data_IF_391732856098
#
_entry.id   IF_391732856098
#
_cell.length_a   1.000
_cell.length_b   1.000
_cell.length_c   1.000
_cell.angle_alpha   90.00
_cell.angle_beta   90.00
_cell.angle_gamma   90.00
#
_symmetry.space_group_name_H-M   'P 1'
#
loop_
_entity.id
_entity.type
_entity.pdbx_description
1 polymer ?
#
# COMPACT_ATOMS: atom_id res chain seq x y z
N UNK A 1 15.05 -6.89 6.39
CA UNK A 1 16.27 -6.91 5.76
C UNK A 1 17.45 -5.59 6.81
N UNK A 2 18.28 -6.35 7.68
CA UNK A 2 19.24 -5.26 8.28
C UNK A 2 19.78 -4.38 7.14
N UNK A 3 19.76 -3.01 7.56
CA UNK A 3 20.95 -1.84 6.98
C UNK A 3 22.32 -2.21 6.40
N UNK A 4 22.51 -2.72 5.35
CA UNK A 4 23.87 -2.71 4.90
C UNK A 4 25.04 -1.17 5.31
N UNK A 5 24.46 -0.52 5.44
CA UNK A 5 25.16 0.61 5.52
C UNK A 5 25.36 0.71 6.81
N UNK A 6 27.15 0.77 7.47
CA UNK A 6 27.69 0.88 8.57
C UNK A 6 27.82 1.92 9.12
N UNK A 7 27.24 3.41 8.72
CA UNK A 7 27.37 4.14 9.12
C UNK A 7 25.97 4.70 9.73
N UNK A 8 24.60 3.84 9.82
CA UNK A 8 23.42 3.64 10.38
C UNK A 8 22.95 2.59 11.14
N UNK A 9 22.76 2.35 12.64
CA UNK A 9 22.54 1.38 13.33
C UNK A 9 21.60 0.40 12.55
N UNK A 10 21.98 -0.47 12.81
CA UNK A 10 21.20 -1.72 12.24
C UNK A 10 19.02 -1.61 12.67
N UNK A 11 18.53 -1.09 11.49
CA UNK A 11 17.42 -0.63 11.67
C UNK A 11 16.87 -1.78 11.15
N UNK A 12 15.55 -2.47 11.76
CA UNK A 12 15.24 -3.82 11.23
C UNK A 12 14.15 -2.89 9.76
N UNK A 13 14.27 -3.54 8.87
CA UNK A 13 13.03 -2.67 7.53
C UNK A 13 12.41 -3.82 6.63
N UNK A 14 11.09 -4.02 6.52
CA UNK A 14 11.02 -5.00 5.60
C UNK A 14 10.80 -4.04 4.49
N UNK A 15 10.89 -4.54 2.91
CA UNK A 15 11.35 -4.11 1.95
C UNK A 15 9.62 -4.12 1.18
N UNK A 16 8.50 -4.27 1.54
CA UNK A 16 7.34 -4.53 1.03
C UNK A 16 6.15 -4.43 2.53
N UNK A 17 5.03 -4.91 2.42
CA UNK A 17 4.26 -5.33 3.17
C UNK A 17 4.51 -6.64 3.74
N UNK A 18 4.80 -6.66 4.97
CA UNK A 18 5.54 -7.78 5.65
C UNK A 18 3.72 -8.55 6.01
N UNK A 19 3.85 -9.95 5.07
CA UNK A 19 2.53 -10.92 5.44
C UNK A 19 2.64 -11.24 7.27
N UNK A 20 3.77 -11.95 7.67
CA UNK A 20 3.42 -11.95 8.85
C UNK A 20 2.93 -10.68 9.87
N UNK A 21 3.48 -9.98 9.83
CA UNK A 21 2.98 -8.43 10.40
C UNK A 21 1.45 -8.16 10.37
N UNK A 22 1.22 -8.68 8.84
CA UNK A 22 -0.47 -8.72 8.70
C UNK A 22 -1.20 -9.53 9.50
N UNK A 23 -0.64 -10.71 9.42
CA UNK A 23 -0.83 -12.00 10.28
C UNK A 23 -1.30 -12.08 11.89
N UNK A 24 0.21 -10.97 12.41
CA UNK A 24 -0.34 -10.55 13.60
C UNK A 24 -1.24 -9.56 14.13
N UNK A 25 -1.37 -8.80 13.16
CA UNK A 25 -2.83 -7.80 13.09
C UNK A 25 -3.52 -8.43 12.79
N UNK A 26 -4.23 -9.56 12.65
CA UNK A 26 -5.27 -10.11 12.02
C UNK A 26 -6.07 -9.33 10.91
N UNK A 27 -5.29 -9.14 9.69
CA UNK A 27 -5.20 -8.98 8.74
C UNK A 27 -6.08 -9.99 8.06
N UNK A 28 -6.57 -9.76 6.65
CA UNK A 28 -7.39 -10.92 5.87
C UNK A 28 -6.01 -11.47 5.05
N UNK A 29 -5.48 -12.66 6.08
CA UNK A 29 -4.37 -13.78 6.12
C UNK A 29 -4.57 -14.42 6.78
N UNK A 30 -3.73 -16.12 6.56
CA UNK A 30 -3.92 -16.60 7.17
C UNK A 30 -2.65 -17.88 6.70
N UNK A 31 -2.56 -19.00 7.96
CA UNK A 31 -1.63 -19.65 7.71
C UNK A 31 -2.57 -21.22 7.22
N UNK A 32 -2.03 -21.75 5.89
CA UNK A 32 -2.79 -22.84 5.31
C UNK A 32 -2.67 -24.25 5.95
N UNK A 33 -2.49 -25.09 5.48
CA UNK A 33 -2.67 -26.50 6.04
C UNK A 33 -0.98 -26.80 5.53
N UNK A 34 -0.35 -26.25 5.06
CA UNK A 34 1.26 -26.25 4.36
C UNK A 34 2.12 -25.88 5.25
N UNK A 35 1.45 -24.69 5.89
CA UNK A 35 2.26 -23.91 6.90
C UNK A 35 2.39 -22.31 5.70
N UNK A 36 2.07 -22.32 4.70
CA UNK A 36 1.85 -21.43 3.97
C UNK A 36 0.99 -20.17 4.42
N UNK A 37 1.93 -18.89 3.96
CA UNK A 37 0.90 -17.60 3.85
C UNK A 37 -0.34 -17.42 2.79
N UNK A 38 -1.67 -17.17 3.08
CA UNK A 38 -2.20 -17.04 2.48
C UNK A 38 -3.48 -16.30 2.37
N UNK A 39 -4.14 -15.54 1.63
CA UNK A 39 -5.41 -14.48 1.55
C UNK A 39 -6.47 -15.51 1.74
N UNK A 40 -7.07 -14.41 3.10
CA UNK A 40 -8.63 -14.83 3.16
C UNK A 40 -9.68 -14.47 2.26
N UNK A 41 -10.79 -15.37 1.73
CA UNK A 41 -12.17 -14.85 0.96
C UNK A 41 -12.93 -13.95 1.44
N UNK A 42 -13.11 -14.44 3.03
CA UNK A 42 -14.10 -13.38 3.76
C UNK A 42 -13.52 -12.04 4.22
N UNK A 43 -13.54 -11.14 3.78
CA UNK A 43 -12.64 -9.28 3.84
C UNK A 43 -12.95 -8.91 5.10
N UNK A 44 -12.25 -8.03 5.59
CA UNK A 44 -12.76 -7.10 6.55
C UNK A 44 -11.56 -6.18 6.16
N UNK A 45 -12.03 -4.81 6.93
CA UNK A 45 -10.86 -4.06 6.40
C UNK A 45 -9.82 -4.06 7.55
N UNK A 46 -8.75 -3.36 6.21
CA UNK A 46 -7.48 -4.24 7.06
C UNK A 46 -6.90 -3.04 7.72
N UNK A 47 -6.27 -3.69 8.78
CA UNK A 47 -5.71 -2.63 9.87
C UNK A 47 -4.65 -1.90 9.82
N UNK A 48 -4.64 -0.55 10.90
CA UNK A 48 -3.14 0.55 10.46
C UNK A 48 -1.67 -0.38 10.64
N UNK A 49 -1.00 -0.50 9.64
CA UNK A 49 0.32 -1.32 9.42
C UNK A 49 1.38 -0.20 9.48
N UNK A 50 1.16 0.75 9.30
CA UNK A 50 2.07 1.81 9.93
C UNK A 50 1.50 3.22 9.57
N UNK A 51 2.14 4.11 9.75
CA UNK A 51 2.25 5.74 9.79
C UNK A 51 2.84 6.52 8.49
N UNK A 52 2.43 6.87 7.89
CA UNK A 52 3.62 7.59 7.02
C UNK A 52 4.27 9.48 7.76
N UNK A 53 5.36 9.65 7.24
CA UNK A 53 6.09 10.71 7.80
C UNK A 53 5.10 11.87 8.17
N UNK A 54 3.96 12.09 6.80
CA UNK A 54 3.31 13.21 6.79
C UNK A 54 2.56 13.27 8.08
N UNK A 55 1.83 11.89 8.86
CA UNK A 55 1.06 11.37 10.13
C UNK A 55 -0.13 10.89 9.37
N UNK A 56 -0.27 10.46 8.32
CA UNK A 56 -1.23 9.74 7.42
C UNK A 56 -0.94 8.37 7.92
N UNK A 57 -2.42 7.52 8.35
CA UNK A 57 -2.29 5.75 8.58
C UNK A 57 -2.19 5.46 7.42
N UNK A 58 -1.19 3.96 6.87
CA UNK A 58 -1.36 2.98 6.14
C UNK A 58 -1.69 1.87 6.80
N UNK A 59 -2.64 1.71 5.41
CA UNK A 59 -3.44 -0.01 5.78
C UNK A 59 -3.20 -0.52 4.86
N UNK A 60 -3.38 -1.85 4.88
CA UNK A 60 -3.35 -3.02 4.14
C UNK A 60 -4.16 -2.97 3.06
N UNK A 61 -4.04 -3.85 2.18
CA UNK A 61 -4.87 -3.74 0.95
C UNK A 61 -6.09 -4.01 1.10
N UNK A 62 -7.03 -3.73 1.83
CA UNK A 62 -8.38 -4.21 1.61
C UNK A 62 -9.14 -2.45 2.54
N UNK A 63 -9.96 -2.32 1.85
CA UNK A 63 -10.50 -0.93 2.11
C UNK A 63 -12.47 -1.44 1.97
N UNK A 64 -13.08 -0.37 1.94
CA UNK A 64 -14.59 -0.14 1.74
C UNK A 64 -13.99 -0.26 0.03
N UNK A 65 -15.24 -0.24 -0.78
CA UNK A 65 -15.17 -0.11 -2.34
C UNK A 65 -15.64 0.78 -1.90
N UNK A 66 -16.30 2.24 -1.33
CA UNK A 66 -16.53 3.54 -1.94
C UNK A 66 -15.31 4.08 -0.79
N UNK A 67 -15.18 5.82 -1.13
CA UNK A 67 -14.70 6.26 -0.09
C UNK A 67 -15.24 6.43 1.47
N UNK A 68 -16.84 6.23 1.04
CA UNK A 68 -17.98 6.44 2.02
C UNK A 68 -18.12 5.45 3.03
N UNK A 69 -17.88 4.01 2.63
CA UNK A 69 -18.46 3.15 3.72
C UNK A 69 -18.38 1.52 2.41
N UNK A 70 -19.75 0.81 2.63
CA UNK A 70 -19.79 -0.31 1.65
C UNK A 70 -19.20 -1.37 1.92
N UNK A 71 -19.01 -2.66 1.05
CA UNK A 71 -18.29 -3.78 1.30
C UNK A 71 -17.03 -3.65 1.24
N UNK A 72 -16.56 -4.79 1.85
CA UNK A 72 -14.88 -4.45 1.75
C UNK A 72 -14.36 -5.05 0.88
N UNK A 73 -13.23 -5.08 0.17
CA UNK A 73 -12.46 -5.15 -1.28
C UNK A 73 -10.94 -5.27 -0.99
N UNK A 74 -10.63 -5.94 -1.55
CA UNK A 74 -9.17 -4.86 -2.24
C UNK A 74 -9.22 -3.67 -2.95
N UNK A 75 -8.51 -2.88 -2.69
CA UNK A 75 -8.04 -1.80 -3.19
C UNK A 75 -6.99 -2.07 -4.46
N UNK A 76 -7.00 -1.62 -5.51
CA UNK A 76 -6.91 -0.99 -6.68
C UNK A 76 -5.98 -0.29 -6.45
N UNK A 77 -4.25 -0.03 -7.29
CA UNK A 77 -3.36 1.16 -7.41
C UNK A 77 -3.81 1.34 -9.10
N UNK A 78 -4.19 2.98 -9.07
CA UNK A 78 -4.09 3.42 -10.37
C UNK A 78 -2.80 3.66 -11.02
N UNK A 79 -1.91 2.88 -11.06
CA UNK A 79 -0.50 2.57 -11.67
C UNK A 79 -0.55 1.80 -12.74
N UNK A 80 -0.55 1.82 -14.19
CA UNK A 80 -0.39 0.77 -15.06
C UNK A 80 1.23 0.59 -15.55
N UNK A 81 1.42 -0.48 -15.86
CA UNK A 81 2.60 -1.12 -16.48
C UNK A 81 2.67 -0.23 -18.14
N UNK A 82 3.66 0.95 -18.34
CA UNK A 82 3.79 1.21 -19.77
C UNK A 82 5.17 1.90 -20.04
N UNK A 83 5.69 0.28 -20.80
CA UNK A 83 7.59 0.22 -21.17
C UNK A 83 7.57 1.39 -21.89
N UNK A 84 8.38 2.45 -21.75
CA UNK A 84 9.00 3.44 -22.41
C UNK A 84 9.70 2.66 -23.76
N UNK A 85 9.88 3.05 -24.83
CA UNK A 85 10.42 2.78 -26.10
C UNK A 85 11.77 2.67 -25.81
N UNK A 86 12.53 3.27 -24.84
CA UNK A 86 14.67 3.33 -24.42
C UNK A 86 14.46 2.17 -23.46
N UNK A 87 13.54 1.83 -22.69
CA UNK A 87 13.83 1.35 -21.70
C UNK A 87 14.61 0.15 -21.69
N UNK A 88 15.61 -0.09 -21.00
CA UNK A 88 15.92 -1.48 -21.03
C UNK A 88 15.53 -2.69 -20.53
N UNK A 89 15.89 -3.76 -21.21
CA UNK A 89 15.24 -5.46 -21.80
C UNK A 89 14.85 -5.61 -20.00
N UNK A 90 13.20 -6.01 -19.69
CA UNK A 90 12.74 -6.61 -18.43
C UNK A 90 13.67 -7.78 -18.15
N UNK A 91 14.31 -8.77 -18.94
CA UNK A 91 15.35 -9.75 -18.32
C UNK A 91 16.66 -9.19 -17.99
N UNK A 92 16.97 -7.78 -18.35
CA UNK A 92 18.18 -7.64 -17.48
C UNK A 92 17.96 -6.55 -16.03
N UNK A 93 16.51 -6.07 -16.78
CA UNK A 93 16.30 -5.21 -15.11
C UNK A 93 14.22 -5.58 -14.79
N UNK A 94 14.46 -5.81 -13.92
CA UNK A 94 12.85 -6.63 -13.84
C UNK A 94 12.05 -5.37 -13.61
N UNK A 95 10.35 -5.71 -14.01
CA UNK A 95 9.90 -4.54 -13.40
C UNK A 95 9.51 -3.48 -12.22
N UNK A 96 9.80 -2.43 -12.33
CA UNK A 96 9.80 -1.91 -10.83
C UNK A 96 11.36 -1.64 -10.98
N UNK A 97 12.63 -1.72 -11.25
CA UNK A 97 13.61 -1.21 -11.28
C UNK A 97 13.62 0.21 -11.52
N UNK A 98 12.24 0.52 -12.17
CA UNK A 98 12.63 2.38 -12.61
C UNK A 98 11.19 2.73 -12.43
N UNK A 99 10.97 3.97 -11.97
CA UNK A 99 9.81 4.34 -11.59
C UNK A 99 9.30 4.89 -13.14
N UNK A 100 9.70 5.01 -14.00
CA UNK A 100 9.53 5.24 -14.92
C UNK A 100 8.50 3.96 -15.93
N UNK A 101 8.46 2.88 -15.12
CA UNK A 101 8.08 1.64 -16.05
C UNK A 101 6.21 1.68 -15.69
N UNK A 102 6.01 2.85 -14.52
CA UNK A 102 4.53 2.94 -14.31
C UNK A 102 4.08 4.24 -14.70
N UNK A 103 3.31 4.24 -15.17
CA UNK A 103 2.21 5.73 -15.22
C UNK A 103 0.69 5.56 -14.25
N UNK A 104 0.81 6.76 -14.05
CA UNK A 104 -0.80 7.00 -12.96
C UNK A 104 -2.11 7.62 -14.25
N UNK A 105 -2.99 6.98 -13.76
CA UNK A 105 -3.61 6.65 -15.22
C UNK A 105 -5.20 6.92 -14.66
N UNK A 106 -5.38 7.31 -13.20
CA UNK A 106 -6.39 7.51 -11.94
C UNK A 106 -7.37 6.78 -12.47
N UNK A 107 -7.43 5.42 -12.96
CA UNK A 107 -8.48 4.39 -13.06
C UNK A 107 -8.37 3.35 -12.30
N UNK A 108 -7.55 3.51 -10.75
CA UNK A 108 -7.71 2.59 -10.39
C UNK A 108 -8.63 3.09 -8.74
N UNK A 109 -8.51 2.82 -7.21
CA UNK A 109 -9.17 3.48 -6.44
C UNK A 109 -8.04 4.36 -5.53
N UNK A 110 -6.83 4.58 -5.66
CA UNK A 110 -6.21 5.50 -4.78
C UNK A 110 -5.62 6.25 -5.84
N UNK A 111 -5.16 7.68 -5.10
CA UNK A 111 -4.83 8.76 -6.09
C UNK A 111 -3.25 8.49 -6.12
N UNK A 112 -2.40 9.20 -6.97
CA UNK A 112 -0.67 9.28 -7.43
C UNK A 112 -0.08 8.94 -6.34
N UNK A 113 -0.57 9.18 -4.96
CA UNK A 113 0.11 9.06 -3.78
C UNK A 113 0.12 7.29 -3.04
N UNK A 114 -0.57 6.51 -3.62
CA UNK A 114 -1.63 5.69 -3.02
C UNK A 114 -2.22 5.83 -1.95
N UNK A 115 -2.99 6.96 -2.01
CA UNK A 115 -3.67 7.15 -0.50
C UNK A 115 -5.15 7.79 -1.46
N UNK A 116 -6.15 7.60 -0.44
CA UNK A 116 -7.49 8.75 -0.70
C UNK A 116 -7.82 8.92 0.54
N UNK A 117 -8.89 10.21 0.68
CA UNK A 117 -9.62 10.39 1.91
C UNK A 117 -10.63 9.58 1.74
N UNK A 118 -11.11 9.07 2.89
CA UNK A 118 -12.20 7.62 2.78
C UNK A 118 -12.10 7.71 4.52
N UNK A 119 -13.81 7.07 4.88
CA UNK A 119 -14.20 6.59 6.03
C UNK A 119 -12.78 5.31 6.15
N UNK A 120 -12.63 4.89 7.47
CA UNK A 120 -12.15 3.68 7.92
C UNK A 120 -12.54 3.62 9.91
N UNK A 121 -12.44 1.85 10.00
CA UNK A 121 -13.00 1.73 11.19
C UNK A 121 -12.81 2.31 12.06
N UNK A 122 -11.34 3.00 12.70
CA UNK A 122 -10.43 3.70 13.47
C UNK A 122 -11.34 5.04 12.97
N UNK A 123 -11.56 5.74 11.92
CA UNK A 123 -11.79 7.29 11.32
C UNK A 123 -13.03 7.24 10.29
N UNK A 124 -14.30 7.11 11.33
CA UNK A 124 -15.44 7.13 11.29
C UNK A 124 -16.40 7.80 10.30
N UNK A 125 -15.67 9.60 10.50
CA UNK A 125 -15.61 10.70 9.81
C UNK A 125 -14.86 10.80 8.88
N UNK A 126 -14.14 10.00 8.79
CA UNK A 126 -13.62 10.28 7.45
C UNK A 126 -11.75 10.65 7.99
N UNK A 127 -10.72 10.08 6.89
CA UNK A 127 -9.22 10.46 6.94
C UNK A 127 -8.31 10.68 5.69
N UNK A 128 -7.62 10.83 5.26
CA UNK A 128 -6.57 10.79 4.22
C UNK A 128 -6.01 9.55 4.66
N UNK A 129 -5.69 8.17 3.95
CA UNK A 129 -5.33 7.17 4.58
C UNK A 129 -4.56 6.43 3.36
N UNK A 130 -3.36 6.17 3.54
CA UNK A 130 -2.32 5.26 2.61
C UNK A 130 -3.00 3.98 2.32
N UNK A 131 -2.78 3.12 1.42
CA UNK A 131 -3.06 1.38 1.13
C UNK A 131 -1.73 0.72 0.78
N UNK A 132 -1.37 -0.14 1.23
CA UNK A 132 -0.45 -1.14 0.79
C UNK A 132 -1.53 -1.76 -0.59
N UNK A 133 -0.77 -2.17 -1.74
CA UNK A 133 -1.47 -2.54 -2.85
C UNK A 133 -0.76 -3.66 -3.15
N UNK A 134 -1.81 -4.63 -3.32
CA UNK A 134 -1.30 -6.29 -3.70
C UNK A 134 -1.97 -6.82 -5.02
N UNK A 135 -1.64 -7.22 -6.27
CA UNK A 135 -2.27 -8.12 -7.04
C UNK A 135 -2.32 -9.42 -7.27
N UNK A 136 -3.03 -10.12 -7.90
CA UNK A 136 -2.88 -11.84 -7.76
C UNK A 136 -1.40 -12.01 -8.86
N UNK A 137 -0.86 -13.10 -8.43
CA UNK A 137 0.78 -13.60 -8.96
C UNK A 137 0.53 -13.10 -10.73
N UNK A 138 -0.49 -13.69 -11.10
CA UNK A 138 -1.18 -13.32 -12.66
C UNK A 138 -0.85 -11.79 -13.52
N UNK A 139 -0.52 -10.85 -12.47
CA UNK A 139 -1.32 -9.74 -12.62
C UNK A 139 -2.87 -9.42 -12.67
N UNK A 140 -3.83 -10.24 -12.51
CA UNK A 140 -5.08 -10.48 -12.52
C UNK A 140 -5.45 -9.60 -11.64
N UNK A 141 -7.00 -9.17 -11.40
CA UNK A 141 -7.80 -8.84 -11.04
C UNK A 141 -8.78 -9.33 -10.66
N UNK A 142 -8.65 -11.24 -11.01
CA UNK A 142 -9.69 -11.57 -10.79
C UNK A 142 -9.59 -12.54 -9.24
N UNK A 143 -10.96 -12.73 -8.46
CA UNK A 143 -11.00 -13.07 -7.38
C UNK A 143 -10.05 -14.24 -6.86
N UNK A 144 -9.37 -14.00 -6.51
CA UNK A 144 -8.62 -15.36 -5.42
C UNK A 144 -8.25 -16.19 -5.96
N UNK A 145 -6.68 -16.66 -5.91
CA UNK A 145 -5.98 -17.80 -6.23
C UNK A 145 -5.15 -18.46 -4.77
N UNK A 146 -5.16 -17.38 -3.49
CA UNK A 146 -4.30 -17.43 -2.69
C UNK A 146 -3.09 -17.12 -2.63
N UNK A 147 -2.20 -16.62 -4.07
CA UNK A 147 -1.34 -15.96 -4.09
C UNK A 147 -1.17 -14.81 -4.98
N UNK A 148 -0.74 -13.56 -3.67
CA UNK A 148 -0.63 -12.45 -3.88
C UNK A 148 0.83 -11.65 -3.97
N UNK A 149 0.89 -10.75 -4.81
CA UNK A 149 2.26 -9.97 -4.55
C UNK A 149 1.88 -7.94 -4.80
N UNK A 150 2.97 -7.94 -3.89
CA UNK A 150 3.01 -6.53 -3.80
C UNK A 150 2.91 -5.44 -5.49
N UNK A 151 1.78 -4.72 -5.45
CA UNK A 151 1.74 -4.40 -6.79
C UNK A 151 2.28 -2.46 -6.75
N UNK A 152 2.92 -2.29 -7.48
CA UNK A 152 3.50 -0.62 -7.60
C UNK A 152 2.25 0.30 -7.03
N UNK A 153 2.08 1.25 -6.33
CA UNK A 153 3.92 1.73 -5.63
C UNK A 153 4.15 0.94 -4.17
N UNK A 154 3.14 -0.05 -4.14
CA UNK A 154 3.78 -0.99 -3.37
C UNK A 154 2.95 -0.38 -1.70
N UNK A 155 4.03 0.57 -1.38
CA UNK A 155 2.80 1.24 0.11
C UNK A 155 2.25 2.60 -0.33
N UNK A 156 3.61 3.68 -0.95
CA UNK A 156 3.40 4.82 -0.76
C UNK A 156 4.46 5.42 -2.32
N UNK A 157 3.72 6.39 -2.63
CA UNK A 157 4.35 7.41 -3.88
C UNK A 157 5.02 8.75 -3.71
N UNK A 158 5.55 9.05 -2.44
CA UNK A 158 5.55 10.47 -2.07
C UNK A 158 4.73 10.77 -0.72
N UNK A 159 4.48 11.86 -0.79
CA UNK A 159 3.35 12.36 0.79
C UNK A 159 2.60 13.33 0.39
N UNK A 160 1.29 13.36 0.00
CA UNK A 160 -0.41 13.89 0.19
C UNK A 160 0.21 15.24 0.74
N UNK A 161 0.63 15.20 1.98
CA UNK A 161 0.45 16.59 3.02
C UNK A 161 2.08 16.59 3.15
N UNK A 162 2.88 18.32 2.83
CA UNK A 162 3.93 18.61 2.76
C UNK A 162 4.35 18.27 4.31
N UNK A 163 5.75 17.67 4.89
CA UNK A 163 6.35 17.27 5.93
C UNK A 163 5.92 18.62 6.81
N UNK A 164 5.46 18.15 8.25
CA UNK A 164 5.66 18.91 9.22
C UNK A 164 6.95 19.58 9.87
N UNK A 165 6.76 20.78 9.35
CA UNK A 165 8.70 21.00 10.04
C UNK A 165 8.49 20.92 11.41
N UNK A 166 9.30 20.25 12.22
CA UNK A 166 8.94 19.58 13.57
C UNK A 166 9.53 21.62 14.10
N UNK A 167 8.77 22.37 13.79
CA UNK A 167 8.92 22.95 14.96
C UNK A 167 7.30 23.33 16.09
N UNK A 168 7.11 22.44 16.33
CA UNK A 168 6.45 22.02 17.52
C UNK A 168 4.69 22.52 17.26
N UNK A 169 3.96 22.70 16.27
CA UNK A 169 3.04 23.20 15.45
C UNK A 169 2.22 22.28 14.98
N UNK A 170 1.00 21.86 16.25
CA UNK A 170 -0.03 20.89 15.46
C UNK A 170 -0.37 21.31 14.39
N UNK A 171 -0.25 20.18 13.44
CA UNK A 171 -1.31 20.19 12.00
C UNK A 171 -2.29 21.15 12.56
N UNK A 172 -2.73 21.82 12.38
CA UNK A 172 -4.39 22.63 12.24
C UNK A 172 -5.45 22.12 11.05
N UNK A 173 -6.60 21.67 11.25
CA UNK A 173 -7.49 21.06 10.09
C UNK A 173 -7.73 22.17 9.22
N UNK A 174 -6.63 23.21 9.15
CA UNK A 174 -7.40 24.28 8.47
C UNK A 174 -6.12 24.11 7.01
N UNK A 175 -5.29 23.33 7.30
CA UNK A 175 -4.35 22.58 6.10
C UNK A 175 -4.64 21.61 5.13
N UNK A 176 -6.25 20.98 5.65
CA UNK A 176 -6.69 19.87 5.00
C UNK A 176 -7.73 21.10 3.66
N UNK A 177 -7.51 20.18 2.63
CA UNK A 177 -8.33 20.72 1.61
C UNK A 177 -9.98 19.76 1.84
#
# INVERSE_FOLDING_TARGET
VPSQNPEYEAKFASAYLPRQLRLKLKDNIQIDGTGSLEELSNLSHSPIVGWAYDGAPIYGPYGFNTPTGGPIRRLVSSYTVNLKPNRSSVSDFALGSFIEDYDYTADGDLDKYNGRYCKTPEYPNGVYAYFCTIQDQDGSESPFDGSREPTFPYVLNGFKFKKVEMNGQPLTLQDMP
#
